data_IF_730373832354
#
_entry.id   IF_730373832354
#
_cell.length_a   1.000
_cell.length_b   1.000
_cell.length_c   1.000
_cell.angle_alpha   90.00
_cell.angle_beta   90.00
_cell.angle_gamma   90.00
#
_symmetry.space_group_name_H-M   'P 1'
#
loop_
_entity.id
_entity.type
_entity.pdbx_description
1 polymer ?
#
# COMPACT_ATOMS: atom_id res chain seq x y z
N UNK A 1 6.98 -21.07 -22.63
CA UNK A 1 7.01 -19.91 -22.80
C UNK A 1 5.77 -19.18 -23.07
N UNK A 2 4.73 -19.31 -22.21
CA UNK A 2 3.83 -18.33 -21.98
C UNK A 2 3.94 -16.82 -22.20
N UNK A 3 3.60 -16.66 -23.77
CA UNK A 3 3.23 -15.46 -24.36
C UNK A 3 1.50 -15.26 -24.17
N UNK A 4 1.22 -14.40 -23.24
CA UNK A 4 0.00 -13.99 -22.71
C UNK A 4 -0.09 -12.62 -22.37
N UNK A 5 0.15 -11.78 -22.82
CA UNK A 5 -0.26 -10.25 -21.95
C UNK A 5 -1.34 -10.15 -21.22
N UNK A 6 -1.99 -10.69 -20.94
CA UNK A 6 -3.53 -10.62 -20.25
C UNK A 6 -3.39 -11.96 -19.04
N UNK A 7 -2.55 -12.50 -18.66
CA UNK A 7 -2.18 -13.13 -18.02
C UNK A 7 -1.89 -12.51 -16.23
N UNK A 8 -2.85 -12.55 -15.02
CA UNK A 8 -2.31 -12.12 -13.86
C UNK A 8 -1.43 -12.97 -13.44
N UNK A 9 -0.54 -12.73 -13.04
CA UNK A 9 -0.12 -14.20 -11.79
C UNK A 9 0.08 -13.87 -10.78
N UNK A 10 -0.27 -14.96 -9.71
CA UNK A 10 -0.54 -15.05 -8.34
C UNK A 10 0.57 -15.62 -7.72
N UNK A 11 1.69 -15.53 -8.14
CA UNK A 11 2.86 -16.50 -7.55
C UNK A 11 3.88 -15.65 -7.86
N UNK A 12 4.68 -14.87 -6.80
CA UNK A 12 5.55 -13.81 -7.00
C UNK A 12 6.72 -14.61 -6.04
N UNK A 13 7.91 -14.73 -6.67
CA UNK A 13 9.82 -15.09 -5.94
C UNK A 13 8.95 -16.23 -5.59
N UNK A 14 10.17 -16.73 -4.67
CA UNK A 14 10.09 -18.41 -4.25
C UNK A 14 8.99 -18.38 -2.91
N UNK A 15 9.04 -19.54 -2.84
CA UNK A 15 8.46 -20.26 -1.39
C UNK A 15 8.79 -20.38 -0.29
N UNK A 16 8.21 -20.05 0.73
CA UNK A 16 8.96 -20.06 2.22
C UNK A 16 8.07 -21.19 2.85
N UNK A 17 8.66 -21.45 3.57
CA UNK A 17 8.13 -23.01 4.50
C UNK A 17 6.49 -22.83 5.49
N UNK A 18 6.11 -21.79 5.35
CA UNK A 18 4.78 -21.26 5.99
C UNK A 18 4.04 -21.18 4.53
N UNK A 19 4.19 -21.32 3.33
CA UNK A 19 3.15 -21.08 2.58
C UNK A 19 3.39 -20.21 1.75
N UNK A 20 4.21 -18.66 2.34
CA UNK A 20 3.53 -17.49 1.74
C UNK A 20 4.97 -17.50 0.24
N UNK A 21 4.71 -17.08 -0.62
CA UNK A 21 6.14 -16.44 -0.89
C UNK A 21 6.86 -15.21 -0.54
N UNK A 22 8.43 -15.44 -0.84
CA UNK A 22 9.09 -14.62 -0.17
C UNK A 22 8.81 -13.19 -0.49
N UNK A 23 7.99 -12.64 -1.11
CA UNK A 23 7.73 -11.30 -1.76
C UNK A 23 6.82 -10.88 -0.61
N UNK A 24 5.68 -11.76 -0.12
CA UNK A 24 4.50 -11.70 1.06
C UNK A 24 5.16 -12.02 2.08
N UNK A 25 6.58 -12.86 2.46
CA UNK A 25 7.22 -12.58 3.88
C UNK A 25 7.76 -11.04 3.76
N UNK A 26 7.97 -10.47 3.11
CA UNK A 26 8.57 -9.20 3.12
C UNK A 26 7.51 -8.02 3.65
N UNK A 27 6.22 -8.35 3.35
CA UNK A 27 5.44 -7.25 3.76
C UNK A 27 5.85 -7.12 5.53
N UNK A 28 5.62 -7.93 6.20
CA UNK A 28 5.77 -7.89 7.73
C UNK A 28 7.25 -7.48 7.83
N UNK A 29 7.87 -8.12 7.29
CA UNK A 29 9.74 -8.31 7.49
C UNK A 29 9.91 -6.72 7.41
N UNK A 30 9.99 -6.29 5.97
CA UNK A 30 10.41 -4.76 5.74
C UNK A 30 9.50 -3.42 6.45
N UNK A 31 8.18 -3.70 6.41
CA UNK A 31 7.08 -2.75 7.25
C UNK A 31 7.64 -2.40 8.93
N UNK A 32 7.76 -4.35 9.45
CA UNK A 32 8.63 -3.51 10.72
C UNK A 32 9.74 -2.97 11.02
N UNK A 33 10.57 -3.03 9.89
CA UNK A 33 11.78 -2.77 10.27
C UNK A 33 11.71 -1.18 9.75
N UNK A 34 10.99 -0.68 8.31
CA UNK A 34 11.00 0.97 8.47
C UNK A 34 10.14 1.33 9.95
N UNK A 35 9.24 0.72 10.28
CA UNK A 35 9.00 1.55 11.70
C UNK A 35 9.83 1.29 12.57
N UNK A 36 10.91 0.54 12.80
CA UNK A 36 12.09 0.27 14.10
C UNK A 36 11.15 -0.76 15.00
N UNK A 37 10.43 -1.40 14.70
CA UNK A 37 9.62 -2.00 15.50
C UNK A 37 11.02 -4.25 15.38
N UNK A 38 10.89 -4.43 16.66
CA UNK A 38 11.56 -5.34 16.82
C UNK A 38 9.85 -6.70 17.25
N UNK A 39 11.17 -7.41 17.71
CA UNK A 39 9.89 -9.15 17.79
C UNK A 39 8.81 -8.46 19.38
N UNK A 40 9.44 -8.02 20.50
CA UNK A 40 8.56 -7.15 21.22
C UNK A 40 7.09 -6.41 20.87
N UNK A 41 7.69 -5.75 19.50
CA UNK A 41 6.63 -4.87 19.55
C UNK A 41 6.03 -5.05 17.59
N UNK A 42 6.23 -6.14 17.17
CA UNK A 42 5.93 -6.70 15.91
C UNK A 42 4.40 -6.31 15.68
N UNK A 43 4.20 -5.51 14.19
CA UNK A 43 3.12 -5.31 13.56
C UNK A 43 2.66 -6.88 12.84
N UNK A 44 2.08 -7.95 12.95
CA UNK A 44 1.54 -8.72 12.30
C UNK A 44 0.86 -8.28 10.92
N UNK A 45 1.38 -8.56 10.02
CA UNK A 45 0.75 -8.63 8.45
C UNK A 45 0.92 -10.01 7.72
N UNK A 46 0.41 -9.72 6.70
CA UNK A 46 -0.02 -11.12 5.92
C UNK A 46 -0.76 -10.46 4.54
N UNK A 47 -0.57 -10.82 3.06
CA UNK A 47 -1.07 -10.92 2.29
C UNK A 47 -0.66 -11.86 0.94
N UNK A 48 -1.53 -11.17 -0.16
CA UNK A 48 -1.25 -12.23 -1.56
C UNK A 48 -0.94 -11.01 -2.49
N UNK A 49 0.56 -11.42 -3.08
CA UNK A 49 1.01 -10.51 -3.99
C UNK A 49 0.38 -11.05 -5.09
N UNK A 50 0.23 -10.35 -6.33
CA UNK A 50 -0.12 -10.87 -7.43
C UNK A 50 0.36 -9.68 -8.36
N UNK A 51 0.52 -10.20 -9.98
CA UNK A 51 0.93 -9.16 -10.42
C UNK A 51 -0.58 -8.92 -11.42
N UNK A 52 -0.91 -7.51 -12.12
CA UNK A 52 -1.69 -7.34 -12.26
C UNK A 52 -1.59 -6.61 -14.10
N UNK A 53 -2.58 -6.42 -14.92
CA UNK A 53 -2.65 -5.96 -15.85
C UNK A 53 -2.17 -4.00 -15.99
N UNK A 54 -1.92 -3.75 -14.88
CA UNK A 54 -1.62 -2.48 -14.97
C UNK A 54 0.14 -2.00 -15.07
N UNK A 55 0.56 -1.06 -16.31
CA UNK A 55 1.51 -0.95 -17.04
C UNK A 55 2.70 0.00 -16.02
N UNK A 56 1.97 0.15 -14.66
CA UNK A 56 2.77 1.07 -13.69
C UNK A 56 2.38 1.02 -12.51
N UNK A 57 2.47 1.47 -11.44
CA UNK A 57 2.32 2.01 -10.02
C UNK A 57 1.69 0.02 -9.58
N UNK A 58 2.01 0.59 -7.99
CA UNK A 58 1.38 -0.67 -7.29
C UNK A 58 -0.03 -0.24 -6.56
N UNK A 59 -0.98 -1.09 -5.95
CA UNK A 59 -1.99 -0.78 -5.92
C UNK A 59 -2.36 -2.02 -4.60
N UNK A 60 -2.79 -2.10 -3.49
CA UNK A 60 -2.71 -1.97 -2.08
C UNK A 60 -4.18 -1.46 -1.86
N UNK A 61 -4.97 -3.34 -1.61
CA UNK A 61 -6.10 -3.35 -0.45
C UNK A 61 -5.56 -3.47 0.72
N UNK A 62 -6.13 -2.88 1.84
CA UNK A 62 -6.04 -3.05 3.08
C UNK A 62 -7.42 -3.64 3.91
N UNK A 63 -6.85 -4.52 4.90
CA UNK A 63 -7.82 -5.09 6.08
C UNK A 63 -7.29 -4.93 7.09
N UNK A 64 -7.22 -3.70 8.06
CA UNK A 64 -6.88 -3.52 9.10
C UNK A 64 -6.99 -3.16 10.35
N UNK A 65 -7.30 -4.16 11.50
CA UNK A 65 -7.41 -4.06 12.65
C UNK A 65 -6.52 -3.30 13.60
N UNK A 66 -7.62 -2.30 14.56
CA UNK A 66 -7.14 -1.64 15.18
C UNK A 66 -7.02 -2.00 16.72
N UNK A 67 -6.36 -1.43 17.37
CA UNK A 67 -6.50 -1.38 18.59
C UNK A 67 -7.38 -1.50 19.49
N UNK A 68 -8.48 -0.30 18.77
CA UNK A 68 -9.64 0.26 19.31
C UNK A 68 -10.36 0.47 18.28
N UNK A 69 -11.57 0.28 18.84
CA UNK A 69 -12.55 1.80 17.34
C UNK A 69 -11.63 3.06 17.74
N UNK A 70 -11.71 3.27 16.42
CA UNK A 70 -11.53 5.47 15.89
C UNK A 70 -12.74 5.38 14.44
N UNK A 71 -12.85 7.11 14.57
CA UNK A 71 -13.86 7.24 13.86
C UNK A 71 -13.12 7.33 12.36
N UNK A 72 -13.64 7.32 11.88
CA UNK A 72 -13.59 7.48 10.25
C UNK A 72 -12.65 8.91 9.90
N UNK A 73 -13.41 9.33 10.22
CA UNK A 73 -12.91 11.20 10.13
C UNK A 73 -11.74 11.43 10.69
N UNK A 74 -11.75 11.05 12.26
CA UNK A 74 -10.47 10.93 12.36
C UNK A 74 -8.97 10.25 12.07
N UNK A 75 -9.22 9.15 11.53
CA UNK A 75 -8.01 8.65 10.44
C UNK A 75 -7.90 8.84 9.13
N UNK A 76 -8.98 9.56 8.69
CA UNK A 76 -8.73 10.23 7.50
C UNK A 76 -7.73 11.62 7.68
N UNK A 77 -8.44 12.19 8.87
CA UNK A 77 -7.42 13.28 9.05
C UNK A 77 -5.68 13.17 9.05
N UNK A 78 -5.09 11.97 9.88
CA UNK A 78 -4.32 11.31 10.71
C UNK A 78 -3.89 11.63 9.37
N UNK A 79 -4.38 10.41 8.27
CA UNK A 79 -3.21 10.64 6.53
C UNK A 79 -3.00 11.71 6.25
N UNK A 80 -3.89 12.57 5.97
CA UNK A 80 -4.19 13.73 5.16
C UNK A 80 -3.11 14.93 5.97
N UNK A 81 -2.71 14.94 7.39
CA UNK A 81 -1.94 15.52 7.73
C UNK A 81 -0.46 14.83 8.27
N UNK A 82 -0.22 13.42 7.40
CA UNK A 82 0.79 12.82 7.84
C UNK A 82 1.91 13.17 7.30
N UNK A 83 2.13 13.79 5.88
CA UNK A 83 3.20 14.76 5.34
C UNK A 83 2.43 15.22 3.83
N UNK A 84 3.34 15.56 3.08
CA UNK A 84 3.16 16.11 1.40
C UNK A 84 2.46 15.21 0.66
N UNK A 85 2.93 14.47 0.42
CA UNK A 85 2.34 13.02 -0.40
C UNK A 85 0.98 12.26 -0.06
N UNK A 86 0.55 12.33 1.24
CA UNK A 86 -0.12 11.47 1.66
C UNK A 86 -1.61 12.21 1.42
N UNK A 87 -3.03 11.78 0.55
CA UNK A 87 -3.81 12.23 -0.13
C UNK A 87 -5.12 11.50 0.47
N UNK A 88 -6.08 12.40 0.80
CA UNK A 88 -7.33 11.41 1.17
C UNK A 88 -8.03 11.75 0.02
N UNK A 89 -8.48 10.37 -0.41
CA UNK A 89 -9.68 10.38 -1.50
C UNK A 89 -11.60 10.30 -0.51
N UNK A 90 -12.01 10.65 -1.25
CA UNK A 90 -13.25 10.25 -0.78
C UNK A 90 -14.16 9.37 -1.00
N UNK A 91 -14.66 8.44 -0.03
CA UNK A 91 -15.01 7.51 -0.13
C UNK A 91 -16.56 6.99 -0.98
N UNK A 92 -16.85 8.47 -1.78
CA UNK A 92 -17.11 8.45 -3.25
C UNK A 92 -17.02 7.47 -4.49
N UNK A 93 -17.58 7.42 -5.52
CA UNK A 93 -17.76 6.49 -6.03
C UNK A 93 -17.37 7.13 -7.46
N UNK A 94 -17.98 8.60 -7.60
CA UNK A 94 -16.48 9.31 -8.72
C UNK A 94 -15.09 9.67 -8.66
N UNK A 95 -15.12 10.07 -7.28
CA UNK A 95 -13.32 10.42 -6.55
C UNK A 95 -12.77 9.10 -6.54
N UNK A 96 -13.73 8.27 -6.28
CA UNK A 96 -12.40 6.81 -6.42
C UNK A 96 -12.14 5.89 -7.74
N UNK A 97 -13.06 5.78 -8.73
CA UNK A 97 -12.72 5.88 -10.07
C UNK A 97 -11.89 6.60 -10.83
N UNK A 98 -11.45 8.19 -10.71
CA UNK A 98 -10.70 9.07 -11.30
C UNK A 98 -10.03 9.15 -10.83
N UNK A 99 -9.61 9.08 -9.36
CA UNK A 99 -8.44 9.84 -8.24
C UNK A 99 -7.77 8.55 -8.01
N UNK A 100 -8.23 7.78 -7.67
CA UNK A 100 -7.59 6.46 -6.97
C UNK A 100 -7.39 4.93 -8.16
N UNK A 101 -6.79 5.62 -8.83
CA UNK A 101 -6.13 4.76 -10.17
C UNK A 101 -4.73 4.85 -10.53
N UNK A 102 -3.62 3.88 -10.92
CA UNK A 102 -2.62 3.35 -11.65
C UNK A 102 -2.61 4.45 -12.72
N UNK A 103 -3.40 5.07 -13.59
CA UNK A 103 -3.24 5.89 -14.63
C UNK A 103 -3.27 6.94 -14.19
N UNK A 104 -4.23 7.63 -12.77
CA UNK A 104 -3.96 9.04 -12.29
C UNK A 104 -2.72 9.21 -11.64
N UNK A 105 -2.40 8.40 -10.86
CA UNK A 105 -0.49 8.14 -10.09
C UNK A 105 0.11 8.28 -10.63
N UNK A 106 0.40 7.63 -11.71
CA UNK A 106 1.62 7.73 -12.72
C UNK A 106 2.48 8.76 -13.15
N UNK A 107 3.80 8.24 -12.37
CA UNK A 107 4.54 9.55 -12.77
C UNK A 107 4.19 10.50 -11.41
N UNK A 108 3.81 10.48 -10.47
CA UNK A 108 3.45 11.44 -9.47
C UNK A 108 4.01 10.50 -8.04
N UNK A 109 4.23 11.55 -7.25
CA UNK A 109 4.86 11.49 -5.81
C UNK A 109 3.31 11.42 -4.96
N UNK A 110 2.34 11.60 -5.42
CA UNK A 110 0.89 11.36 -4.37
C UNK A 110 0.89 9.78 -4.30
N UNK A 111 0.21 9.95 -2.78
CA UNK A 111 0.06 8.25 -2.28
C UNK A 111 -1.18 8.63 -1.75
N UNK A 112 -2.50 8.41 -3.08
CA UNK A 112 -4.09 8.30 -2.30
C UNK A 112 -4.09 7.32 -1.66
N UNK A 113 -4.86 7.69 -0.41
CA UNK A 113 -5.51 6.67 0.20
C UNK A 113 -7.27 6.54 0.37
N UNK A 114 -7.70 6.16 -0.09
CA UNK A 114 -9.23 5.97 -0.53
C UNK A 114 -9.59 4.78 0.12
N UNK A 115 -11.01 4.60 0.00
CA UNK A 115 -12.33 3.75 0.17
C UNK A 115 -11.79 3.58 1.39
N UNK A 116 -11.77 4.31 2.52
CA UNK A 116 -11.61 4.20 4.05
C UNK A 116 -13.22 4.30 4.50
N UNK A 117 -13.24 2.85 5.56
CA UNK A 117 -14.55 2.72 6.22
C UNK A 117 -14.58 1.88 6.47
N UNK A 118 -15.31 1.79 8.09
CA UNK A 118 -15.74 0.80 8.66
C UNK A 118 -15.89 -1.25 8.10
N UNK A 119 -15.49 -2.16 8.54
CA UNK A 119 -15.91 -3.29 7.75
C UNK A 119 -16.77 -4.04 8.91
N UNK A 120 -17.82 -5.07 8.17
CA UNK A 120 -19.12 -5.93 8.88
C UNK A 120 -18.33 -6.75 9.60
N UNK A 121 -16.88 -7.02 9.98
CA UNK A 121 -16.25 -7.46 10.69
C UNK A 121 -16.30 -7.33 12.56
N UNK A 122 -16.54 -5.50 12.76
CA UNK A 122 -16.53 -5.05 14.00
C UNK A 122 -15.96 -3.78 13.41
N UNK A 123 -16.27 -2.75 14.86
CA UNK A 123 -16.08 -1.58 14.44
C UNK A 123 -14.30 -1.17 14.88
N UNK A 124 -13.41 -2.06 15.20
CA UNK A 124 -12.42 -1.84 15.16
C UNK A 124 -11.43 -2.30 13.68
N UNK A 125 -12.24 -2.80 12.94
CA UNK A 125 -11.92 -3.06 11.59
C UNK A 125 -11.95 -1.93 10.38
N UNK A 126 -11.43 -1.93 9.62
CA UNK A 126 -10.94 -0.70 8.65
C UNK A 126 -10.47 -1.19 6.89
N UNK A 127 -11.54 -0.54 6.38
CA UNK A 127 -10.83 -1.42 4.85
C UNK A 127 -10.38 0.26 4.51
N UNK A 128 -8.88 0.37 3.43
CA UNK A 128 -8.35 1.45 2.91
C UNK A 128 -7.95 0.85 1.70
N UNK A 129 -7.57 1.49 0.24
CA UNK A 129 -6.98 1.30 -0.44
C UNK A 129 -6.19 2.30 -1.12
N UNK A 130 -4.87 2.10 -1.35
CA UNK A 130 -4.04 2.76 -1.81
C UNK A 130 -3.41 2.52 -3.34
N UNK A 131 -2.72 3.43 -3.80
CA UNK A 131 -1.75 3.62 -4.99
C UNK A 131 -0.42 4.43 -5.15
N UNK A 132 0.22 3.80 -5.47
CA UNK A 132 1.63 4.22 -5.52
C UNK A 132 2.42 3.96 -6.98
N UNK A 133 3.12 4.81 -7.61
CA UNK A 133 4.48 4.78 -8.27
C UNK A 133 5.87 4.19 -7.94
N UNK A 134 5.80 3.19 -7.99
CA UNK A 134 7.22 1.96 -7.48
C UNK A 134 8.10 2.60 -8.19
N UNK A 135 7.70 2.73 -9.34
CA UNK A 135 8.98 3.51 -10.31
C UNK A 135 9.94 4.48 -9.59
N UNK A 136 9.06 5.86 -8.94
CA UNK A 136 9.14 6.89 -8.30
C UNK A 136 10.25 6.43 -6.49
N UNK A 137 8.98 6.24 -5.88
CA UNK A 137 9.34 5.83 -4.40
C UNK A 137 9.91 4.83 -4.25
N UNK A 138 10.09 3.95 -5.18
CA UNK A 138 10.87 1.91 -4.79
C UNK A 138 12.32 2.64 -5.71
N UNK A 139 12.69 3.76 -6.48
CA UNK A 139 13.90 3.33 -7.37
C UNK A 139 14.43 5.06 -7.38
N UNK A 140 13.56 6.10 -7.87
CA UNK A 140 14.27 7.13 -8.15
C UNK A 140 14.15 8.62 -7.05
N UNK A 141 12.67 8.56 -6.10
CA UNK A 141 13.28 9.28 -5.52
C UNK A 141 14.40 9.13 -3.81
N UNK A 142 14.30 7.79 -4.06
CA UNK A 142 15.21 8.05 -2.38
C UNK A 142 16.80 8.37 -3.07
N UNK A 143 16.95 7.62 -4.17
CA UNK A 143 18.12 8.37 -4.74
C UNK A 143 18.57 9.87 -4.98
N UNK A 144 17.39 10.82 -5.45
CA UNK A 144 17.31 12.16 -5.66
C UNK A 144 17.36 12.74 -4.30
N UNK A 145 16.65 12.37 -2.91
CA UNK A 145 17.02 12.70 -1.82
C UNK A 145 18.27 12.50 -0.97
N UNK A 146 19.12 11.10 -1.40
CA UNK A 146 20.03 10.88 -1.15
C UNK A 146 21.21 12.32 -2.16
N UNK A 147 21.38 12.49 -2.93
CA UNK A 147 21.61 13.46 -3.40
C UNK A 147 21.57 14.76 -3.02
N UNK A 148 20.38 15.16 -2.40
CA UNK A 148 19.77 16.18 -1.58
C UNK A 148 20.58 16.92 -0.68
N UNK A 149 21.31 15.35 0.08
CA UNK A 149 21.94 14.96 1.47
C UNK A 149 23.67 15.60 1.08
N UNK A 150 23.91 15.23 -0.17
CA UNK A 150 25.34 15.59 -0.29
C UNK A 150 26.18 16.59 -1.11
N UNK A 151 24.95 17.45 -1.27
CA UNK A 151 25.41 18.22 -2.10
C UNK A 151 24.85 20.07 -1.56
#
# INVERSE_FOLDING_TARGET
>A
MYNDHNQHIYWIDSKQNNGQTREEWKLQAETNKLLGNNNSNLIPMDGTCVRVGALRCHSQAFTIKLKKSVEIKTIEDLIANHNDWASVIPNEKEETIQELTPANISGTLNIPVGRIRKMSMGDDFVNAFSVGDQLLWGAAEPLRRMLGYVL
#
